data_IF_947904440960
#
_entry.id   IF_947904440960
#
_cell.length_a   1.000
_cell.length_b   1.000
_cell.length_c   1.000
_cell.angle_alpha   90.00
_cell.angle_beta   90.00
_cell.angle_gamma   90.00
#
_symmetry.space_group_name_H-M   'P 1'
#
loop_
_entity.id
_entity.type
_entity.pdbx_description
1 polymer ?
#
# COMPACT_ATOMS: atom_id res chain seq x y z
N UNK A 1 -3.02 61.35 4.13
CA UNK A 1 -1.03 61.06 4.08
C UNK A 1 -1.28 60.71 5.39
N UNK A 2 -0.52 59.92 6.10
CA UNK A 2 -0.06 59.52 6.52
C UNK A 2 1.04 58.17 6.77
N UNK A 3 1.96 58.33 6.96
CA UNK A 3 2.98 57.19 6.73
C UNK A 3 3.07 56.45 7.55
N UNK A 4 3.39 55.11 7.19
CA UNK A 4 4.66 54.42 8.23
C UNK A 4 3.64 52.94 8.54
N UNK A 5 3.42 52.41 7.77
CA UNK A 5 3.15 50.47 8.01
C UNK A 5 4.06 49.45 7.32
N UNK A 6 5.22 49.38 7.96
CA UNK A 6 6.02 48.48 7.84
C UNK A 6 5.52 46.80 8.05
N UNK A 7 5.33 45.70 6.92
CA UNK A 7 5.06 45.01 6.38
C UNK A 7 6.50 44.27 7.41
N UNK A 8 6.82 42.97 7.98
CA UNK A 8 8.09 42.61 8.71
C UNK A 8 7.45 41.27 7.58
N UNK A 9 8.51 40.77 7.01
CA UNK A 9 8.80 39.94 6.05
C UNK A 9 9.57 38.61 6.83
N UNK A 10 8.64 37.62 7.12
CA UNK A 10 9.43 36.97 7.89
C UNK A 10 8.34 35.73 7.75
N UNK A 11 8.18 34.52 7.14
CA UNK A 11 7.06 33.31 7.05
C UNK A 11 7.37 32.84 7.79
N UNK A 12 6.30 32.43 8.55
CA UNK A 12 5.53 31.27 9.12
C UNK A 12 3.96 31.97 9.91
N UNK A 13 3.11 31.91 9.33
CA UNK A 13 1.68 32.32 9.77
C UNK A 13 1.29 31.48 11.18
N UNK A 14 1.46 30.85 12.20
CA UNK A 14 0.79 30.36 13.11
C UNK A 14 -1.01 30.18 12.82
N UNK A 15 -1.20 29.05 12.13
CA UNK A 15 -3.08 28.97 12.22
C UNK A 15 -3.68 29.01 13.42
N UNK A 16 -3.58 30.24 14.06
CA UNK A 16 -4.16 30.23 15.17
C UNK A 16 -5.60 31.16 15.13
N UNK A 17 -6.56 30.88 14.13
CA UNK A 17 -8.01 31.77 13.87
C UNK A 17 -8.39 31.52 15.49
N UNK A 18 -8.17 32.61 16.25
CA UNK A 18 -9.17 32.96 17.18
C UNK A 18 -10.50 33.20 17.54
N UNK A 19 -11.37 32.14 17.44
CA UNK A 19 -12.81 32.27 16.87
C UNK A 19 -13.23 32.30 18.66
N UNK A 20 -13.85 33.82 19.45
CA UNK A 20 -14.30 33.77 20.41
C UNK A 20 -15.46 33.97 20.00
N UNK A 21 -16.18 33.10 20.96
CA UNK A 21 -17.41 32.79 21.46
C UNK A 21 -18.27 34.13 22.23
N UNK A 22 -19.30 35.08 22.04
CA UNK A 22 -19.73 35.86 23.13
C UNK A 22 -19.77 35.07 24.40
N UNK A 23 -19.10 35.79 25.27
CA UNK A 23 -19.30 34.69 26.19
C UNK A 23 -17.99 34.49 27.27
N UNK A 24 -16.95 34.92 26.68
CA UNK A 24 -15.13 34.97 26.94
C UNK A 24 -14.78 33.75 27.54
N UNK A 25 -14.77 32.62 27.33
CA UNK A 25 -14.48 31.13 27.55
C UNK A 25 -13.70 30.87 26.43
N UNK A 26 -12.41 30.59 26.69
CA UNK A 26 -11.20 30.63 25.41
C UNK A 26 -11.58 29.19 25.22
N UNK A 27 -11.81 28.63 23.98
CA UNK A 27 -11.79 27.61 23.43
C UNK A 27 -10.69 27.26 23.35
N UNK A 28 -10.03 26.33 24.69
CA UNK A 28 -8.95 25.49 24.62
C UNK A 28 -9.24 24.69 23.38
N UNK A 29 -8.40 24.63 22.44
CA UNK A 29 -8.25 23.76 21.13
C UNK A 29 -7.03 22.53 21.99
N UNK A 30 -7.80 21.64 22.54
CA UNK A 30 -7.31 20.71 22.91
C UNK A 30 -6.44 19.31 21.53
N UNK A 31 -5.73 19.56 21.22
CA UNK A 31 -5.49 18.20 20.40
C UNK A 31 -5.84 17.67 20.49
N UNK A 32 -6.42 16.89 20.00
CA UNK A 32 -7.25 15.75 19.92
C UNK A 32 -6.12 14.65 19.62
N UNK A 33 -6.06 13.83 20.47
CA UNK A 33 -5.13 12.69 19.91
C UNK A 33 -6.00 11.66 19.07
N UNK A 34 -5.29 11.19 17.95
CA UNK A 34 -6.87 10.28 17.01
C UNK A 34 -6.36 8.67 18.04
N UNK A 35 -7.25 8.29 18.23
CA UNK A 35 -7.48 6.99 18.07
C UNK A 35 -7.46 6.19 17.58
N UNK A 36 -6.65 5.51 17.13
CA UNK A 36 -5.88 4.74 16.00
C UNK A 36 -6.49 3.36 15.95
N UNK A 37 -6.85 2.46 17.18
CA UNK A 37 -7.81 1.56 17.41
C UNK A 37 -9.11 1.88 16.81
N UNK A 38 -9.79 2.89 17.32
CA UNK A 38 -11.12 3.07 17.04
C UNK A 38 -10.95 3.58 15.06
N UNK A 39 -10.31 4.46 14.71
CA UNK A 39 -9.81 4.87 13.08
C UNK A 39 -9.72 3.35 12.49
N UNK A 40 -8.83 3.14 12.80
CA UNK A 40 -8.73 0.78 12.02
C UNK A 40 -9.79 0.53 12.32
N UNK A 41 -11.06 0.20 13.13
CA UNK A 41 -12.05 -0.22 13.09
C UNK A 41 -13.19 0.16 12.31
N UNK A 42 -12.90 1.47 12.09
CA UNK A 42 -13.73 2.72 11.25
C UNK A 42 -13.60 2.14 9.84
N UNK A 43 -11.93 2.01 9.81
CA UNK A 43 -11.63 1.58 8.58
C UNK A 43 -12.07 0.32 7.37
N UNK A 44 -11.63 -1.02 8.83
CA UNK A 44 -12.33 -2.07 8.17
C UNK A 44 -13.80 -2.32 8.41
N UNK A 45 -14.61 -1.56 9.15
CA UNK A 45 -16.10 -1.76 8.87
C UNK A 45 -16.75 -0.60 7.85
N UNK A 46 -16.16 0.30 7.72
CA UNK A 46 -16.71 1.18 6.39
C UNK A 46 -16.47 0.98 5.44
N UNK A 47 -14.74 0.55 5.12
CA UNK A 47 -14.58 0.33 3.88
C UNK A 47 -13.96 -1.08 3.06
N UNK A 48 -13.83 -2.30 4.33
CA UNK A 48 -13.18 -3.40 4.03
C UNK A 48 -14.33 -4.37 3.74
N UNK A 49 -15.58 -4.28 4.96
CA UNK A 49 -16.62 -4.86 5.05
C UNK A 49 -17.43 -4.86 3.71
N UNK A 50 -17.93 -3.77 3.84
CA UNK A 50 -18.97 -3.14 2.52
C UNK A 50 -17.93 -2.78 1.03
N UNK A 51 -16.82 -3.47 1.44
CA UNK A 51 -16.44 -3.87 -0.28
C UNK A 51 -16.17 -5.42 -0.50
N UNK A 52 -16.80 -6.37 -0.11
CA UNK A 52 -17.25 -8.06 -0.62
C UNK A 52 -16.39 -8.46 0.20
N UNK A 53 -15.29 -8.06 1.44
CA UNK A 53 -14.05 -8.67 2.01
C UNK A 53 -15.31 -9.22 3.16
N UNK A 54 -14.66 -11.18 2.60
CA UNK A 54 -15.84 -11.54 3.42
C UNK A 54 -14.66 -12.61 4.55
N UNK A 55 -13.64 -13.02 4.05
CA UNK A 55 -12.32 -13.70 4.54
C UNK A 55 -12.21 -12.96 6.00
N UNK A 56 -12.80 -13.91 7.00
CA UNK A 56 -12.42 -13.18 7.98
C UNK A 56 -10.72 -13.18 8.46
N UNK A 57 -10.05 -13.65 8.01
CA UNK A 57 -8.61 -13.91 8.31
C UNK A 57 -8.11 -12.41 8.10
N UNK A 58 -8.55 -12.09 6.94
CA UNK A 58 -7.93 -11.17 6.29
C UNK A 58 -8.46 -9.73 7.08
N UNK A 59 -10.19 -9.62 7.53
CA UNK A 59 -10.51 -8.78 8.43
C UNK A 59 -9.83 -8.70 9.84
N UNK A 60 -9.32 -9.89 10.33
CA UNK A 60 -9.07 -10.02 11.63
C UNK A 60 -7.11 -9.44 11.42
N UNK A 61 -6.63 -9.67 10.58
CA UNK A 61 -5.66 -9.40 10.41
C UNK A 61 -5.84 -7.65 10.22
N UNK A 62 -6.41 -7.21 9.61
CA UNK A 62 -6.25 -5.27 9.22
C UNK A 62 -7.09 -4.91 10.79
N UNK A 63 -7.45 -5.61 11.58
CA UNK A 63 -8.07 -4.87 12.68
C UNK A 63 -6.73 -5.54 14.08
N UNK A 64 -5.52 -5.86 13.76
CA UNK A 64 -4.62 -5.95 14.68
C UNK A 64 -3.46 -5.45 14.00
N UNK A 65 -3.44 -4.78 12.75
CA UNK A 65 -2.08 -4.07 12.17
C UNK A 65 -2.27 -3.04 12.25
N UNK A 66 -1.32 -2.19 12.86
CA UNK A 66 -1.14 -0.74 13.19
C UNK A 66 -0.72 0.01 11.82
N UNK A 67 -1.59 0.64 11.27
CA UNK A 67 -1.35 0.56 9.66
C UNK A 67 -0.52 1.84 10.05
N UNK A 68 -1.02 2.76 10.69
CA UNK A 68 -0.45 3.96 11.14
C UNK A 68 1.24 3.94 11.53
N UNK A 69 1.94 3.01 11.27
CA UNK A 69 3.41 2.25 11.74
C UNK A 69 3.81 2.46 10.52
N UNK A 70 3.59 2.39 8.76
CA UNK A 70 3.93 1.98 8.00
C UNK A 70 3.85 3.14 6.91
N UNK A 71 3.49 4.33 7.70
CA UNK A 71 2.97 5.60 6.58
C UNK A 71 4.15 6.59 7.45
N UNK A 72 4.79 7.67 6.83
CA UNK A 72 5.38 8.37 7.36
C UNK A 72 4.72 9.10 8.23
N UNK A 73 5.56 10.10 9.54
CA UNK A 73 5.23 10.48 10.64
C UNK A 73 4.00 12.07 10.55
N UNK A 74 4.25 12.45 9.47
CA UNK A 74 3.63 13.67 8.61
C UNK A 74 1.90 13.02 7.91
N UNK A 75 2.04 11.93 7.95
CA UNK A 75 0.54 11.38 7.17
C UNK A 75 0.38 10.24 8.50
N UNK A 76 0.38 10.07 9.23
CA UNK A 76 -0.19 9.12 10.16
C UNK A 76 -1.39 9.35 10.57
N UNK A 77 -2.24 10.62 10.43
CA UNK A 77 -3.77 10.63 10.27
C UNK A 77 -4.28 10.51 9.11
N UNK A 78 -3.39 10.20 8.27
CA UNK A 78 -4.29 9.94 7.02
C UNK A 78 -4.39 8.37 6.90
N UNK A 79 -3.41 7.66 7.57
CA UNK A 79 -3.34 6.01 7.05
C UNK A 79 -4.82 5.56 7.19
N UNK A 80 -5.91 5.66 7.74
CA UNK A 80 -6.98 4.90 7.96
C UNK A 80 -8.07 5.28 6.56
N UNK A 81 -7.72 6.68 6.30
CA UNK A 81 -8.56 7.26 4.88
C UNK A 81 -8.82 6.12 3.90
N UNK A 82 -9.93 6.31 2.84
CA UNK A 82 -9.83 5.50 1.65
C UNK A 82 -9.00 5.93 0.31
N UNK A 83 -7.83 5.69 0.76
CA UNK A 83 -6.91 6.90 -0.60
C UNK A 83 -5.95 5.95 -0.09
N UNK A 84 -4.73 6.13 -1.16
CA UNK A 84 -3.70 5.74 -1.38
C UNK A 84 -2.51 6.75 -0.20
N UNK A 85 -1.95 6.55 0.34
CA UNK A 85 -1.13 7.06 1.23
C UNK A 85 0.81 6.86 0.86
N UNK A 86 1.13 8.13 0.74
CA UNK A 86 2.29 8.22 0.64
C UNK A 86 3.52 7.25 1.49
N UNK A 87 3.92 6.40 1.62
CA UNK A 87 4.63 5.27 2.53
C UNK A 87 5.80 6.12 3.04
N UNK A 88 6.66 7.49 2.38
CA UNK A 88 7.38 8.16 2.89
C UNK A 88 7.50 9.29 2.04
N UNK A 89 7.84 10.39 2.84
CA UNK A 89 7.89 11.96 1.80
C UNK A 89 8.49 11.71 0.58
N UNK A 90 8.24 12.43 -0.52
CA UNK A 90 9.02 12.33 -1.62
C UNK A 90 10.07 13.40 -1.46
N UNK A 91 11.29 12.93 -1.58
CA UNK A 91 12.55 13.98 -1.68
C UNK A 91 12.74 14.47 -3.19
N UNK A 92 11.76 15.03 -3.72
CA UNK A 92 11.58 15.62 -5.10
C UNK A 92 12.18 15.13 -6.12
N UNK A 93 11.66 14.08 -7.17
CA UNK A 93 11.67 13.51 -8.13
C UNK A 93 11.73 12.22 -8.61
N UNK A 94 11.92 11.57 -7.07
CA UNK A 94 11.76 9.76 -7.08
C UNK A 94 10.01 9.29 -7.33
N UNK A 95 9.98 8.66 -7.72
CA UNK A 95 8.47 8.10 -7.96
C UNK A 95 8.11 7.55 -6.68
N UNK A 96 7.02 8.49 -5.63
CA UNK A 96 6.58 8.24 -4.27
C UNK A 96 6.07 6.76 -4.44
N UNK A 97 6.31 5.95 -3.66
CA UNK A 97 5.44 4.72 -3.13
C UNK A 97 4.36 5.10 -1.90
N UNK A 98 3.72 4.39 -2.72
CA UNK A 98 1.91 4.28 -1.78
C UNK A 98 1.76 2.69 -0.88
N UNK A 99 0.89 3.32 0.39
CA UNK A 99 0.24 2.25 0.50
C UNK A 99 -1.21 2.19 -0.24
N UNK A 100 -1.34 1.17 -0.98
CA UNK A 100 -2.84 1.20 -0.92
C UNK A 100 -3.89 1.25 -0.13
N UNK A 101 -4.94 1.79 -0.91
CA UNK A 101 -5.77 1.78 -0.19
C UNK A 101 -6.51 1.06 0.44
N UNK A 102 -7.29 1.12 1.23
CA UNK A 102 -7.57 -0.41 2.47
C UNK A 102 -8.54 -1.49 1.46
N UNK A 103 -9.76 -0.88 0.76
CA UNK A 103 -10.67 -1.83 -0.05
C UNK A 103 -9.43 -2.10 -1.01
N UNK A 104 -8.83 -1.31 -1.70
CA UNK A 104 -8.23 -2.23 -3.40
C UNK A 104 -7.13 -3.14 -2.52
N UNK A 105 -6.88 -3.06 -1.50
CA UNK A 105 -5.36 -4.22 -0.66
C UNK A 105 -6.53 -4.99 -0.36
N UNK A 106 -7.38 -5.06 0.61
CA UNK A 106 -8.52 -5.90 0.99
C UNK A 106 -8.94 -7.24 0.20
N UNK A 107 -9.33 -6.60 -1.19
CA UNK A 107 -9.92 -6.80 -2.45
C UNK A 107 -8.81 -7.86 -2.87
N UNK A 108 -7.49 -7.05 -3.47
CA UNK A 108 -6.75 -7.97 -4.06
C UNK A 108 -6.04 -8.81 -3.04
N UNK A 109 -5.88 -9.26 -2.08
CA UNK A 109 -5.07 -10.21 -1.44
C UNK A 109 -6.94 -11.16 -1.09
N UNK A 110 -7.99 -10.72 -0.94
CA UNK A 110 -8.68 -11.89 -0.80
C UNK A 110 -8.95 -12.83 -2.38
N UNK A 111 -8.94 -11.65 -3.25
CA UNK A 111 -8.53 -12.97 -4.82
C UNK A 111 -7.62 -13.30 -4.93
N UNK A 112 -6.81 -12.97 -4.49
CA UNK A 112 -5.38 -14.13 -4.07
C UNK A 112 -5.86 -15.15 -3.40
N UNK A 113 -6.54 -15.31 -2.97
CA UNK A 113 -6.95 -16.64 -1.93
C UNK A 113 -6.01 -17.44 -0.61
N UNK A 114 -4.93 -16.66 -0.12
CA UNK A 114 -3.78 -16.90 0.02
C UNK A 114 -4.11 -18.08 1.38
N UNK A 115 -3.38 -19.17 1.22
CA UNK A 115 -3.33 -20.66 2.16
C UNK A 115 -2.49 -20.48 3.06
N UNK A 116 -2.69 -20.84 4.32
CA UNK A 116 -1.82 -21.23 5.62
C UNK A 116 0.07 -21.77 5.16
N UNK A 117 -0.23 -23.06 3.84
CA UNK A 117 0.93 -23.52 3.81
C UNK A 117 1.28 -23.26 2.41
N UNK A 118 1.09 -22.02 1.87
CA UNK A 118 1.85 -20.93 0.91
C UNK A 118 3.04 -19.82 0.92
N UNK A 119 3.28 -20.69 0.08
CA UNK A 119 4.67 -19.30 -0.07
C UNK A 119 3.87 -18.10 -1.10
N UNK A 120 4.22 -16.80 -0.62
CA UNK A 120 4.10 -15.44 -1.58
C UNK A 120 5.19 -14.33 -1.81
N UNK A 121 5.38 -14.37 -2.95
CA UNK A 121 6.34 -12.97 -3.19
C UNK A 121 5.31 -11.58 -3.18
N UNK A 122 5.73 -11.04 -2.34
CA UNK A 122 5.12 -9.16 -2.31
C UNK A 122 5.74 -8.33 -3.16
N UNK A 123 5.73 -8.05 -4.38
CA UNK A 123 6.32 -7.01 -5.23
C UNK A 123 6.09 -5.68 -4.81
N UNK A 124 6.82 -4.98 -4.21
CA UNK A 124 6.94 -3.45 -4.23
C UNK A 124 6.40 -3.45 -2.64
N UNK A 125 6.61 -3.85 -1.93
CA UNK A 125 6.08 -3.83 -0.46
C UNK A 125 6.34 -2.21 0.20
N UNK A 126 6.76 -1.72 -0.70
CA UNK A 126 7.07 -0.02 0.56
C UNK A 126 7.19 -0.40 1.56
N UNK A 127 7.04 0.30 2.61
CA UNK A 127 7.33 0.01 4.09
C UNK A 127 7.01 -1.34 4.57
N UNK A 128 6.24 -2.10 3.90
CA UNK A 128 5.92 -3.80 4.39
C UNK A 128 4.46 -3.79 4.72
N UNK A 129 3.51 -3.13 4.82
CA UNK A 129 2.16 -3.22 5.25
C UNK A 129 1.30 -4.13 5.11
N UNK A 130 1.60 -4.32 3.10
CA UNK A 130 1.50 -5.49 2.53
C UNK A 130 1.57 -6.96 2.77
N UNK A 131 3.01 -6.96 3.27
CA UNK A 131 3.59 -8.07 3.36
C UNK A 131 3.61 -8.27 4.89
N UNK A 132 3.09 -7.74 5.68
CA UNK A 132 3.06 -8.13 7.11
C UNK A 132 1.46 -8.36 6.83
N UNK A 133 0.34 -8.19 6.20
CA UNK A 133 -1.06 -8.68 6.02
C UNK A 133 -0.76 -10.08 5.81
N UNK A 134 -0.09 -10.24 4.26
CA UNK A 134 0.42 -11.62 3.92
C UNK A 134 0.86 -12.71 4.85
N UNK A 135 1.95 -11.93 5.92
CA UNK A 135 2.55 -12.81 6.96
C UNK A 135 1.44 -13.54 7.74
N UNK A 136 0.35 -13.04 7.93
CA UNK A 136 -0.73 -13.29 8.91
C UNK A 136 -1.42 -14.67 8.04
N UNK A 137 -1.24 -14.73 6.52
CA UNK A 137 -2.42 -15.20 6.03
C UNK A 137 -1.45 -16.78 5.29
N UNK A 138 0.07 -16.02 5.20
CA UNK A 138 0.81 -17.19 3.98
C UNK A 138 1.68 -18.26 5.07
N UNK A 139 1.95 -19.55 5.12
CA UNK A 139 3.44 -19.90 5.31
C UNK A 139 5.03 -19.28 5.74
N UNK A 140 4.71 -18.38 4.22
CA UNK A 140 6.11 -17.50 4.51
C UNK A 140 6.04 -16.08 3.27
N UNK A 141 6.49 -15.21 3.62
CA UNK A 141 6.79 -14.06 3.10
C UNK A 141 8.01 -13.64 2.17
N UNK A 142 8.32 -13.65 1.08
CA UNK A 142 9.40 -12.41 0.39
C UNK A 142 9.12 -11.42 0.07
N UNK A 143 9.62 -10.46 0.83
CA UNK A 143 8.90 -8.76 0.79
C UNK A 143 10.13 -8.33 -0.60
N UNK A 144 9.67 -8.34 -1.88
CA UNK A 144 10.62 -7.36 -2.64
C UNK A 144 10.04 -5.74 -2.79
N UNK A 145 11.23 -5.35 -2.52
CA UNK A 145 11.29 -3.52 -2.69
C UNK A 145 13.06 -3.19 -3.08
N UNK A 146 13.00 -2.54 -4.70
CA UNK A 146 13.79 -1.92 -4.82
C UNK A 146 14.67 -0.56 -3.86
N UNK A 147 13.87 0.33 -3.33
CA UNK A 147 14.60 1.61 -2.58
C UNK A 147 14.90 1.01 -1.53
N UNK A 148 16.32 1.03 -0.97
CA UNK A 148 16.94 0.82 0.44
C UNK A 148 16.39 1.38 1.28
N UNK A 149 15.87 2.67 1.42
CA UNK A 149 15.52 3.27 2.42
C UNK A 149 14.03 2.45 2.73
N UNK A 150 13.10 1.91 1.74
CA UNK A 150 12.10 1.60 1.88
C UNK A 150 12.04 0.07 2.75
N UNK A 151 13.85 -0.85 2.07
CA UNK A 151 14.01 -1.53 2.46
C UNK A 151 14.28 -1.96 4.43
N UNK A 152 14.61 -0.37 4.15
CA UNK A 152 15.04 -0.86 6.29
C UNK A 152 13.79 -1.02 7.01
N UNK A 153 13.08 0.88 6.18
CA UNK A 153 11.16 0.87 6.90
C UNK A 153 10.59 -0.69 7.01
N UNK A 154 10.62 -1.08 6.02
CA UNK A 154 10.00 -2.56 5.70
C UNK A 154 10.53 -3.63 7.18
N UNK A 155 11.96 -3.35 7.16
CA UNK A 155 12.37 -4.47 8.14
C UNK A 155 12.32 -4.10 9.42
N UNK A 156 12.03 -3.25 9.74
CA UNK A 156 11.84 -2.83 11.29
C UNK A 156 10.23 -2.71 11.28
N UNK A 157 9.34 -2.49 10.40
CA UNK A 157 8.28 -2.53 10.58
C UNK A 157 7.97 -4.06 11.05
N UNK A 158 8.16 -4.73 10.07
CA UNK A 158 7.56 -5.78 9.91
C UNK A 158 8.18 -6.88 11.30
N UNK A 159 9.21 -6.29 11.64
CA UNK A 159 10.49 -7.26 13.18
C UNK A 159 9.19 -6.87 14.26
N UNK A 160 8.83 -4.96 14.19
CA UNK A 160 7.95 -4.83 15.41
C UNK A 160 6.78 -5.19 15.44
N UNK A 161 5.76 -5.53 14.01
CA UNK A 161 4.45 -6.63 14.03
C UNK A 161 4.64 -7.97 13.96
N UNK A 162 5.60 -8.32 14.63
CA UNK A 162 6.11 -9.42 14.38
C UNK A 162 5.39 -10.53 13.61
N UNK A 163 6.13 -10.17 12.42
CA UNK A 163 6.06 -11.27 10.95
C UNK A 163 7.26 -11.65 10.79
N UNK A 164 7.97 -12.60 11.43
CA UNK A 164 8.66 -13.33 11.63
C UNK A 164 8.96 -14.17 10.29
N UNK A 165 7.80 -14.22 9.96
CA UNK A 165 7.66 -15.30 8.41
C UNK A 165 7.80 -14.42 6.77
N UNK A 166 8.12 -13.00 7.40
CA UNK A 166 8.36 -12.06 5.96
C UNK A 166 9.68 -11.75 5.56
N UNK A 167 10.67 -11.94 4.55
CA UNK A 167 11.92 -11.66 4.74
C UNK A 167 12.37 -10.90 3.58
N UNK A 168 12.75 -9.62 3.86
CA UNK A 168 12.71 -8.18 3.12
C UNK A 168 13.70 -8.26 2.13
N UNK A 169 13.52 -8.67 0.63
CA UNK A 169 15.25 -8.53 0.07
C UNK A 169 14.98 -6.90 -1.01
N UNK A 170 15.68 -7.07 -1.50
CA UNK A 170 16.20 -5.95 -2.69
C UNK A 170 17.12 -6.33 -3.54
N UNK A 171 16.12 -5.64 -4.64
CA UNK A 171 16.47 -6.60 -5.77
C UNK A 171 15.25 -5.35 -7.01
N UNK A 172 15.25 -4.97 -8.77
CA UNK A 172 14.73 -4.71 -9.24
C UNK A 172 13.21 -5.02 -9.18
N UNK A 173 11.90 -4.17 -9.29
CA UNK A 173 10.72 -4.77 -8.89
C UNK A 173 10.65 -5.63 -10.45
N UNK A 174 10.61 -5.05 -11.40
CA UNK A 174 10.36 -5.69 -12.52
C UNK A 174 10.25 -7.36 -12.86
N UNK A 175 11.86 -7.85 -12.31
CA UNK A 175 12.23 -9.01 -12.32
C UNK A 175 12.19 -9.97 -11.19
N UNK A 176 11.70 -9.47 -10.13
CA UNK A 176 10.95 -10.62 -9.22
C UNK A 176 12.14 -10.79 -8.10
N UNK A 177 11.95 -11.90 -7.68
CA UNK A 177 13.16 -12.68 -6.50
C UNK A 177 13.13 -14.23 -7.12
N UNK A 178 13.71 -14.25 -8.38
CA UNK A 178 14.14 -16.00 -8.82
C UNK A 178 14.73 -16.91 -7.47
N UNK A 179 16.05 -16.56 -6.20
CA UNK A 179 16.47 -17.14 -5.53
C UNK A 179 15.33 -18.15 -4.66
N UNK A 180 14.07 -17.91 -4.17
CA UNK A 180 12.71 -18.22 -3.71
C UNK A 180 11.93 -18.84 -4.65
N UNK A 181 12.01 -18.63 -5.92
CA UNK A 181 10.92 -19.09 -6.79
C UNK A 181 11.28 -20.93 -6.85
N UNK A 182 10.35 -21.26 -7.38
CA UNK A 182 8.77 -20.77 -7.11
C UNK A 182 8.02 -20.33 -5.99
N UNK A 183 6.92 -19.60 -6.33
CA UNK A 183 5.76 -19.36 -5.58
C UNK A 183 4.34 -19.74 -5.66
N UNK A 184 3.75 -20.08 -4.73
CA UNK A 184 2.44 -20.58 -4.76
C UNK A 184 1.34 -19.05 -5.19
N UNK A 185 1.82 -17.88 -4.23
CA UNK A 185 1.17 -16.63 -5.19
C UNK A 185 2.41 -15.42 -5.37
N UNK A 186 1.95 -14.77 -6.23
CA UNK A 186 2.61 -13.26 -6.36
C UNK A 186 1.22 -12.33 -6.27
N UNK A 187 2.00 -11.48 -5.55
CA UNK A 187 1.17 -10.38 -5.04
C UNK A 187 1.92 -9.10 -5.84
N UNK A 188 1.25 -8.28 -6.16
CA UNK A 188 2.11 -6.81 -6.93
C UNK A 188 1.09 -6.06 -6.56
N UNK A 189 1.97 -4.82 -5.38
CA UNK A 189 1.26 -3.82 -4.61
C UNK A 189 1.56 -2.92 -5.08
N UNK A 190 0.57 -2.28 -6.31
CA UNK A 190 0.25 -1.39 -7.19
C UNK A 190 -0.05 -1.77 -8.60
N UNK A 191 0.39 -0.94 -9.07
CA UNK A 191 0.14 -1.15 -10.63
C UNK A 191 1.03 -1.20 -11.72
N UNK A 192 0.68 -2.26 -12.51
CA UNK A 192 1.72 -2.23 -13.96
C UNK A 192 0.91 -1.87 -15.14
N UNK A 193 1.53 -1.34 -15.92
CA UNK A 193 0.72 -0.93 -17.55
C UNK A 193 0.24 -1.88 -18.38
N UNK A 194 0.81 -3.41 -18.11
CA UNK A 194 0.86 -4.29 -18.87
C UNK A 194 0.75 -5.57 -17.48
N UNK A 195 0.40 -6.75 -18.47
CA UNK A 195 0.45 -7.71 -17.75
C UNK A 195 2.55 -8.31 -17.46
N UNK A 196 2.99 -8.12 -16.16
CA UNK A 196 4.04 -8.82 -15.67
C UNK A 196 4.30 -10.37 -15.94
N UNK A 197 4.74 -10.03 -17.23
CA UNK A 197 5.39 -12.01 -17.70
C UNK A 197 6.14 -12.54 -16.73
N UNK A 198 7.27 -11.49 -16.55
CA UNK A 198 8.31 -12.21 -16.11
C UNK A 198 8.14 -12.21 -14.53
N UNK A 199 7.27 -11.49 -13.73
CA UNK A 199 6.63 -12.09 -12.33
C UNK A 199 6.04 -13.48 -12.58
N UNK A 200 4.70 -13.55 -13.88
CA UNK A 200 4.05 -15.22 -14.32
C UNK A 200 4.99 -15.99 -14.42
N UNK A 201 6.25 -16.46 -14.81
CA UNK A 201 6.90 -17.00 -14.84
C UNK A 201 7.71 -17.84 -13.34
N UNK A 202 7.29 -17.07 -12.39
CA UNK A 202 8.02 -17.32 -11.09
C UNK A 202 6.99 -18.09 -10.25
N UNK A 203 5.96 -18.36 -10.72
CA UNK A 203 5.19 -19.01 -10.45
C UNK A 203 5.19 -20.49 -10.53
N UNK A 204 4.61 -21.07 -9.48
CA UNK A 204 4.34 -22.94 -9.81
C UNK A 204 3.04 -23.34 -10.39
N UNK A 205 3.38 -23.90 -10.85
CA UNK A 205 2.21 -24.98 -11.58
C UNK A 205 1.11 -24.45 -10.68
N UNK A 206 -0.46 -24.34 -11.12
CA UNK A 206 -1.39 -24.01 -10.17
C UNK A 206 -1.17 -22.33 -8.81
N UNK A 207 0.04 -22.19 -9.37
CA UNK A 207 0.04 -21.01 -8.90
C UNK A 207 -0.60 -19.77 -9.62
N UNK A 208 -0.63 -18.69 -8.99
CA UNK A 208 -1.69 -17.32 -8.85
C UNK A 208 -0.69 -16.08 -8.68
N UNK A 209 -1.01 -14.78 -9.40
CA UNK A 209 -0.37 -13.64 -9.62
C UNK A 209 -1.46 -12.72 -9.48
N UNK A 210 -1.44 -11.86 -8.76
CA UNK A 210 -2.96 -10.60 -8.47
C UNK A 210 -2.21 -9.15 -8.84
N UNK A 211 -2.84 -8.19 -9.51
CA UNK A 211 -1.96 -7.09 -9.74
C UNK A 211 -3.16 -5.85 -10.21
N UNK A 212 -3.33 -5.04 -10.13
CA UNK A 212 -4.02 -3.70 -10.87
C UNK A 212 -3.32 -3.74 -12.49
N UNK A 213 -3.85 -3.50 -13.34
CA UNK A 213 -3.44 -3.71 -14.60
C UNK A 213 -3.87 -2.29 -15.12
N UNK A 214 -3.23 -1.99 -16.12
CA UNK A 214 -4.01 -0.61 -17.10
C UNK A 214 -3.17 0.79 -16.22
N UNK A 215 -3.53 1.75 -16.78
CA UNK A 215 -3.39 3.44 -16.41
C UNK A 215 -4.75 3.98 -16.30
N UNK A 216 -4.60 4.57 -14.93
CA UNK A 216 -5.85 5.00 -14.82
C UNK A 216 -6.46 5.82 -15.59
N UNK A 217 -7.36 6.46 -15.59
CA UNK A 217 -9.00 5.68 -15.19
C UNK A 217 -9.08 4.84 -15.51
N UNK A 218 -8.59 3.91 -16.48
CA UNK A 218 -8.90 2.79 -17.62
C UNK A 218 -8.14 1.42 -16.71
N UNK A 219 -7.88 1.17 -15.48
CA UNK A 219 -7.18 -0.18 -14.83
C UNK A 219 -8.19 -0.49 -13.92
N UNK A 220 -7.83 -2.04 -14.21
CA UNK A 220 -8.86 -3.48 -13.10
C UNK A 220 -7.36 -4.41 -12.52
N UNK A 221 -7.84 -4.65 -11.32
CA UNK A 221 -7.42 -5.92 -10.34
C UNK A 221 -7.76 -6.89 -11.36
N UNK A 222 -6.88 -7.61 -11.90
CA UNK A 222 -6.34 -8.63 -12.58
C UNK A 222 -5.75 -10.18 -11.97
N UNK A 223 -6.48 -11.44 -11.95
CA UNK A 223 -5.75 -12.62 -11.35
C UNK A 223 -5.25 -13.24 -12.84
N UNK A 224 -3.90 -13.68 -12.46
CA UNK A 224 -3.62 -14.76 -13.52
C UNK A 224 -3.10 -15.90 -12.97
N UNK A 225 -3.73 -16.72 -13.43
CA UNK A 225 -3.29 -18.36 -12.95
C UNK A 225 -2.25 -18.75 -14.33
N UNK A 226 -1.65 -19.75 -13.47
CA UNK A 226 -0.43 -20.46 -14.18
C UNK A 226 -0.56 -22.23 -14.26
N UNK A 227 -0.78 -22.40 -15.59
CA UNK A 227 -1.23 -23.83 -15.39
C UNK A 227 -0.30 -24.31 -16.76
N UNK A 228 0.77 -25.22 -16.58
CA UNK A 228 1.49 -26.20 -16.88
C UNK A 228 2.43 -24.90 -18.60
N UNK A 229 3.10 -24.42 -17.61
CA UNK A 229 3.64 -22.93 -17.94
C UNK A 229 2.34 -22.08 -19.20
N UNK A 230 1.38 -22.13 -18.92
CA UNK A 230 0.38 -21.42 -19.81
C UNK A 230 -0.16 -20.65 -18.73
N UNK A 231 -0.23 -18.84 -19.15
CA UNK A 231 -0.69 -17.71 -18.02
C UNK A 231 -1.79 -17.98 -18.58
N UNK A 232 -3.23 -17.98 -17.80
CA UNK A 232 -4.29 -17.19 -18.32
C UNK A 232 -4.58 -15.67 -17.22
N UNK A 233 -5.61 -14.81 -17.57
CA UNK A 233 -5.84 -14.29 -16.99
C UNK A 233 -7.00 -13.51 -17.34
N UNK A 234 -7.90 -13.06 -16.17
CA UNK A 234 -9.37 -12.68 -16.25
C UNK A 234 -9.17 -11.34 -14.84
N UNK A 235 -10.31 -10.23 -15.43
CA UNK A 235 -10.16 -9.18 -14.29
C UNK A 235 -11.14 -9.72 -13.18
N UNK A 236 -11.05 -9.12 -12.51
CA UNK A 236 -12.14 -9.05 -10.99
C UNK A 236 -12.97 -8.14 -10.23
N UNK A 237 -12.17 -7.12 -10.47
CA UNK A 237 -12.99 -6.08 -10.18
C UNK A 237 -12.12 -4.50 -11.26
N UNK A 238 -12.86 -3.16 -11.09
CA UNK A 238 -12.58 -1.70 -11.61
C UNK A 238 -11.31 -1.02 -10.19
N UNK A 239 -10.31 -1.26 -10.61
CA UNK A 239 -9.00 -0.53 -9.41
C UNK A 239 -8.36 0.16 -10.14
N UNK A 240 -8.00 1.58 -9.11
CA UNK A 240 -6.63 2.36 -9.67
C UNK A 240 -6.07 1.82 -8.68
N UNK A 241 -4.33 1.92 -8.87
CA UNK A 241 -3.42 2.09 -7.89
C UNK A 241 -2.10 3.04 -8.50
N UNK A 242 -1.18 3.64 -7.99
CA UNK A 242 -0.02 3.93 -8.07
C UNK A 242 0.57 2.76 -8.92
N UNK A 243 1.28 3.79 -10.07
CA UNK A 243 2.18 3.05 -11.07
C UNK A 243 3.43 2.24 -10.12
N UNK A 244 3.82 1.30 -10.44
CA UNK A 244 5.10 0.93 -9.51
C UNK A 244 6.25 1.19 -10.70
N UNK A 245 7.57 1.47 -10.18
CA UNK A 245 8.48 1.75 -11.38
C UNK A 245 9.14 0.56 -11.79
N UNK A 246 9.24 0.77 -12.85
CA UNK A 246 9.61 0.30 -13.99
C UNK A 246 8.42 -0.80 -14.95
N UNK A 247 7.12 -0.28 -14.18
CA UNK A 247 6.28 -1.34 -15.21
C UNK A 247 5.22 -0.32 -15.97
N UNK A 248 6.28 0.57 -16.21
CA UNK A 248 5.43 1.58 -17.70
C UNK A 248 5.78 0.76 -18.97
N UNK A 249 4.48 1.45 -19.92
CA UNK A 249 4.83 1.14 -20.85
C UNK A 249 5.99 1.77 -21.30
N UNK A 250 6.47 0.73 -22.94
CA UNK A 250 7.16 2.05 -23.54
C UNK A 250 6.47 3.21 -24.53
N UNK A 251 6.83 4.08 -24.55
CA UNK A 251 6.54 5.19 -25.47
C UNK A 251 5.88 4.66 -26.86
N UNK A 252 4.19 4.46 -26.85
CA UNK A 252 3.74 4.21 -28.05
C UNK A 252 4.19 5.45 -29.05
N UNK A 253 4.95 5.14 -30.26
CA UNK A 253 4.87 5.93 -31.38
C UNK A 253 2.96 5.80 -31.57
N UNK A 254 2.79 7.21 -31.74
CA UNK A 254 1.65 7.92 -32.49
C UNK A 254 2.55 8.25 -33.90
N UNK A 255 1.74 7.52 -35.30
CA UNK A 255 1.99 8.33 -36.09
C UNK A 255 1.00 9.38 -37.21
#
# INVERSE_FOLDING_TARGET
MRPGDVYPSDGALPFSSRYRLKGGVPLLWVPTMIDFALARRMMVDGQVRTSDVTDLRIIAAMLELPRERFVSAADTDLAYLDTDVPAIQGTGGEQVRHLLKPMVLAKLVQAAAVKPDERVLDVGCATGYSSALLARLARSVVALEQDPALVRLARDNLQAVGAGNATVVTGPLTEGWRPDAPYDVVFVNGATENMPRTLCHQLKDGGRLVAVVGRAPVSRAMLYCSVQDDVSGRPIFDAAAPLLPGFAAPPAFVF
#
